data_IF_370002659268
#
_entry.id   IF_370002659268
#
_cell.length_a   1.000
_cell.length_b   1.000
_cell.length_c   1.000
_cell.angle_alpha   90.00
_cell.angle_beta   90.00
_cell.angle_gamma   90.00
#
_symmetry.space_group_name_H-M   'P 1'
#
loop_
_entity.id
_entity.type
_entity.pdbx_description
1 polymer ?
#
# COMPACT_ATOMS: atom_id res chain seq x y z
N UNK A 1 6.48 -8.21 -26.11
CA UNK A 1 7.81 -7.60 -25.32
C UNK A 1 8.07 -8.15 -24.00
N UNK A 2 9.16 -8.96 -23.70
CA UNK A 2 8.69 -9.65 -22.26
C UNK A 2 9.46 -8.62 -21.70
N UNK A 3 8.71 -7.69 -20.59
CA UNK A 3 9.80 -6.87 -19.98
C UNK A 3 10.63 -7.51 -18.97
N UNK A 4 12.00 -7.74 -19.10
CA UNK A 4 12.91 -8.35 -17.86
C UNK A 4 12.51 -7.42 -16.51
N UNK A 5 11.54 -8.17 -15.90
CA UNK A 5 11.67 -7.59 -14.61
C UNK A 5 12.60 -8.37 -13.44
N UNK A 6 12.91 -7.48 -12.66
CA UNK A 6 14.39 -7.51 -12.07
C UNK A 6 14.19 -8.10 -10.96
N UNK A 7 14.31 -9.01 -10.16
CA UNK A 7 15.09 -9.91 -9.30
C UNK A 7 13.95 -8.91 -7.49
N UNK A 8 14.81 -7.94 -7.37
CA UNK A 8 14.59 -6.94 -6.46
C UNK A 8 12.97 -6.21 -6.00
N UNK A 9 12.13 -7.27 -7.07
CA UNK A 9 10.80 -6.32 -6.70
C UNK A 9 9.67 -7.00 -6.16
N UNK A 10 10.44 -8.06 -5.21
CA UNK A 10 9.91 -9.31 -4.56
C UNK A 10 9.45 -8.39 -2.69
N UNK A 11 8.69 -8.83 -1.96
CA UNK A 11 8.16 -8.48 -1.06
C UNK A 11 8.31 -9.69 0.05
N UNK A 12 8.52 -9.39 1.42
CA UNK A 12 8.19 -10.51 2.50
C UNK A 12 7.66 -9.94 3.79
N UNK A 13 6.48 -10.56 3.89
CA UNK A 13 6.19 -10.17 4.93
C UNK A 13 5.67 -11.48 6.16
N UNK A 14 5.99 -11.21 7.46
CA UNK A 14 5.69 -12.24 8.30
C UNK A 14 4.67 -11.99 9.39
N UNK A 15 3.64 -13.54 9.49
CA UNK A 15 2.80 -13.11 10.65
C UNK A 15 2.58 -14.56 11.60
N UNK A 16 2.39 -14.26 13.27
CA UNK A 16 1.70 -15.55 13.59
C UNK A 16 0.76 -16.74 13.21
N UNK A 17 -0.36 -15.60 13.04
CA UNK A 17 -1.71 -16.45 13.15
C UNK A 17 -2.29 -16.37 11.59
N UNK A 18 -1.47 -16.06 10.79
CA UNK A 18 -1.63 -16.04 9.42
C UNK A 18 -3.00 -15.66 8.29
N UNK A 19 -3.28 -15.06 9.42
CA UNK A 19 -4.96 -14.17 8.84
C UNK A 19 -4.88 -12.34 9.26
N UNK A 20 -4.15 -12.03 10.05
CA UNK A 20 -3.97 -10.58 10.03
C UNK A 20 -2.80 -10.56 10.78
N UNK A 21 -2.42 -8.88 11.36
CA UNK A 21 -0.93 -8.53 11.89
C UNK A 21 0.02 -9.17 10.36
N UNK A 22 0.22 -8.56 9.38
CA UNK A 22 1.85 -8.95 8.70
C UNK A 22 2.86 -7.92 8.83
N UNK A 23 3.49 -8.30 9.61
CA UNK A 23 4.95 -7.23 9.41
C UNK A 23 5.85 -7.64 8.22
N UNK A 24 6.09 -6.70 7.49
CA UNK A 24 7.12 -6.12 6.86
C UNK A 24 8.37 -6.34 6.97
N UNK A 25 8.72 -7.30 6.04
CA UNK A 25 10.72 -7.52 6.55
C UNK A 25 11.34 -6.13 5.83
N UNK A 26 11.82 -5.02 7.09
CA UNK A 26 12.67 -4.03 6.63
C UNK A 26 14.37 -4.52 6.81
N UNK A 27 15.44 -3.54 5.85
CA UNK A 27 16.13 -3.56 5.86
C UNK A 27 16.91 -5.01 4.86
N UNK A 28 16.13 -5.40 4.25
CA UNK A 28 16.82 -6.34 3.15
C UNK A 28 17.68 -6.23 2.46
N UNK A 29 19.36 -7.16 2.41
CA UNK A 29 20.23 -6.63 1.53
C UNK A 29 20.35 -7.74 0.39
N UNK A 30 19.48 -8.83 0.70
CA UNK A 30 19.75 -9.73 -0.45
C UNK A 30 18.59 -10.55 0.06
N UNK A 31 17.93 -11.34 -0.97
CA UNK A 31 16.45 -12.01 -1.05
C UNK A 31 16.87 -13.12 -2.51
N UNK A 32 17.03 -14.07 -2.01
CA UNK A 32 17.56 -15.46 -2.67
C UNK A 32 15.94 -15.53 -3.50
N UNK A 33 14.94 -15.33 -3.25
CA UNK A 33 13.71 -15.59 -4.11
C UNK A 33 13.47 -17.14 -3.72
N UNK A 34 11.97 -16.88 -4.06
CA UNK A 34 11.09 -18.51 -3.31
C UNK A 34 12.05 -19.15 -4.47
N UNK A 35 12.20 -21.01 -3.62
CA UNK A 35 13.35 -21.02 -4.60
C UNK A 35 12.23 -22.76 -4.16
N UNK A 36 11.38 -23.87 -5.36
CA UNK A 36 10.95 -24.53 -5.26
C UNK A 36 11.77 -26.02 -5.81
N UNK A 37 11.65 -26.90 -5.07
CA UNK A 37 12.29 -27.82 -5.04
C UNK A 37 11.90 -29.30 -5.74
N UNK A 38 11.27 -29.39 -6.44
CA UNK A 38 10.61 -31.06 -6.91
C UNK A 38 11.49 -31.84 -6.64
N UNK A 39 11.10 -33.07 -6.04
CA UNK A 39 11.79 -34.74 -6.09
C UNK A 39 11.19 -35.20 -7.16
N UNK A 40 11.83 -35.89 -7.76
CA UNK A 40 11.37 -36.25 -9.18
C UNK A 40 12.00 -37.80 -9.21
N UNK A 41 10.30 -38.47 -9.17
CA UNK A 41 10.44 -40.27 -9.66
C UNK A 41 10.68 -40.27 -11.39
N UNK A 42 11.25 -41.54 -11.46
CA UNK A 42 10.54 -42.54 -12.58
C UNK A 42 9.61 -42.66 -12.65
N UNK A 43 8.71 -42.55 -14.01
CA UNK A 43 7.44 -43.44 -13.79
C UNK A 43 7.53 -43.17 -15.14
N UNK A 44 8.20 -44.11 -15.64
CA UNK A 44 7.98 -44.61 -17.53
C UNK A 44 7.53 -46.16 -17.48
N UNK A 45 6.28 -46.08 -18.82
CA UNK A 45 5.92 -47.19 -18.34
C UNK A 45 6.39 -47.48 -19.81
N UNK A 46 5.52 -48.90 -20.45
CA UNK A 46 5.55 -49.91 -21.86
C UNK A 46 5.42 -48.73 -22.81
N UNK A 47 4.40 -48.01 -22.74
CA UNK A 47 4.03 -47.14 -23.92
C UNK A 47 4.76 -45.94 -24.10
N UNK A 48 5.65 -45.52 -23.51
CA UNK A 48 6.90 -44.70 -23.77
C UNK A 48 7.34 -43.92 -24.80
N UNK A 49 7.58 -44.86 -25.72
CA UNK A 49 8.23 -45.21 -27.52
C UNK A 49 9.58 -44.76 -27.04
N UNK A 50 9.76 -45.30 -25.71
CA UNK A 50 11.66 -45.38 -25.31
C UNK A 50 11.90 -44.14 -24.58
N UNK A 51 11.27 -43.13 -24.33
CA UNK A 51 11.88 -41.53 -23.76
C UNK A 51 11.07 -41.68 -21.91
N UNK A 52 11.90 -41.39 -21.20
CA UNK A 52 11.69 -41.34 -20.13
C UNK A 52 10.85 -40.52 -19.68
N UNK A 53 9.51 -41.14 -18.55
CA UNK A 53 8.67 -39.91 -18.43
C UNK A 53 8.81 -39.39 -16.54
N UNK A 54 8.54 -38.73 -16.29
CA UNK A 54 8.93 -38.29 -14.51
C UNK A 54 8.06 -37.57 -13.74
N UNK A 55 7.64 -38.27 -12.85
CA UNK A 55 6.63 -37.85 -11.68
C UNK A 55 7.04 -37.06 -11.03
N UNK A 56 6.84 -36.16 -10.41
CA UNK A 56 7.25 -35.18 -9.10
C UNK A 56 5.92 -36.29 -7.61
N UNK A 57 6.97 -36.27 -7.00
CA UNK A 57 6.45 -37.03 -5.95
C UNK A 57 6.48 -36.25 -4.83
N UNK A 58 6.78 -35.09 -4.34
CA UNK A 58 7.14 -34.21 -3.64
C UNK A 58 7.28 -33.37 -3.84
N UNK A 59 7.04 -31.93 -3.47
CA UNK A 59 7.95 -30.65 -3.53
C UNK A 59 7.99 -29.81 -2.24
N UNK A 60 9.07 -29.98 -1.83
CA UNK A 60 9.81 -28.34 -1.32
C UNK A 60 10.06 -27.28 -1.31
N UNK A 61 9.38 -26.01 -0.48
CA UNK A 61 9.98 -24.49 -0.94
C UNK A 61 10.78 -24.34 -0.18
N UNK A 62 11.81 -22.76 -0.19
CA UNK A 62 12.62 -22.32 1.04
C UNK A 62 12.74 -21.09 -0.03
N UNK A 63 13.00 -19.88 1.43
CA UNK A 63 12.95 -18.72 0.92
C UNK A 63 14.43 -18.20 1.77
N UNK A 64 15.69 -17.72 1.50
CA UNK A 64 16.29 -17.25 1.60
C UNK A 64 16.31 -15.36 2.08
N UNK A 65 16.51 -14.98 3.24
CA UNK A 65 17.17 -14.01 3.10
C UNK A 65 17.93 -13.39 3.90
N UNK A 66 18.60 -11.94 3.67
CA UNK A 66 19.52 -11.31 4.36
C UNK A 66 19.25 -10.20 4.87
N UNK A 67 18.88 -9.54 6.38
CA UNK A 67 18.99 -8.22 6.24
C UNK A 67 20.00 -7.68 7.74
N UNK A 68 20.14 -6.52 7.19
CA UNK A 68 21.05 -6.08 8.13
C UNK A 68 20.49 -5.53 9.54
N UNK A 69 21.54 -4.91 10.58
CA UNK A 69 20.77 -4.91 11.92
C UNK A 69 21.58 -3.86 12.20
N UNK A 70 21.65 -2.55 12.93
CA UNK A 70 21.96 -1.89 13.96
C UNK A 70 22.51 -2.08 15.25
N UNK A 71 24.26 -2.51 15.18
CA UNK A 71 24.42 -3.74 16.34
C UNK A 71 24.72 -2.52 18.14
N UNK A 72 24.28 -1.17 17.67
CA UNK A 72 24.60 0.27 18.50
C UNK A 72 23.42 0.58 18.42
N UNK A 73 22.44 1.05 20.02
CA UNK A 73 21.42 1.96 19.96
C UNK A 73 20.45 1.98 18.58
N UNK A 74 19.46 1.59 18.76
CA UNK A 74 17.98 1.58 18.27
C UNK A 74 17.05 -0.02 18.59
N UNK A 75 15.58 1.05 18.50
CA UNK A 75 14.59 -0.36 18.85
C UNK A 75 14.73 -1.45 17.79
N UNK A 76 14.92 -2.48 17.98
CA UNK A 76 15.28 -3.61 16.65
C UNK A 76 13.55 -3.71 15.49
N UNK A 77 13.67 -3.93 15.13
CA UNK A 77 12.51 -3.75 13.92
C UNK A 77 11.67 -5.15 14.17
N UNK A 78 10.22 -4.72 14.83
CA UNK A 78 9.55 -5.75 15.44
C UNK A 78 9.25 -6.66 14.57
N UNK A 79 9.43 -7.24 13.08
CA UNK A 79 9.42 -8.25 12.24
C UNK A 79 10.87 -9.11 12.54
N UNK A 80 12.13 -7.93 12.97
CA UNK A 80 13.01 -9.11 13.31
C UNK A 80 13.15 -10.24 14.49
N UNK A 81 12.31 -8.93 15.74
CA UNK A 81 11.82 -9.44 17.20
C UNK A 81 11.31 -10.71 16.91
N UNK A 82 9.98 -10.80 15.83
CA UNK A 82 9.50 -12.08 16.00
C UNK A 82 9.80 -12.97 15.16
N UNK A 83 10.90 -13.08 14.21
CA UNK A 83 11.74 -14.25 13.72
C UNK A 83 12.48 -14.47 14.35
N UNK A 84 13.24 -13.56 15.42
CA UNK A 84 14.13 -14.17 16.70
C UNK A 84 13.88 -14.77 17.50
N UNK A 85 12.15 -14.46 17.94
CA UNK A 85 11.58 -15.14 19.31
C UNK A 85 10.94 -17.07 18.13
N UNK A 86 11.54 -17.30 17.25
CA UNK A 86 11.13 -18.46 16.93
C UNK A 86 12.59 -19.38 16.76
N UNK A 87 13.73 -18.52 17.59
CA UNK A 87 14.86 -19.30 17.72
C UNK A 87 15.08 -20.67 18.79
N UNK A 88 15.28 -21.83 18.75
CA UNK A 88 15.26 -22.80 20.07
C UNK A 88 13.91 -22.68 20.15
N UNK A 89 12.52 -22.30 19.42
CA UNK A 89 11.54 -23.15 19.60
C UNK A 89 11.19 -24.23 19.10
N UNK A 90 10.03 -25.03 19.45
CA UNK A 90 9.66 -26.12 18.47
C UNK A 90 7.93 -26.31 18.93
N UNK A 91 8.08 -26.95 17.61
CA UNK A 91 6.28 -26.89 17.36
C UNK A 91 5.14 -25.38 16.89
N UNK A 92 4.20 -25.28 16.90
CA UNK A 92 3.80 -24.10 16.76
C UNK A 92 4.55 -22.68 17.30
N UNK A 93 5.28 -22.96 18.43
CA UNK A 93 5.83 -21.67 18.29
C UNK A 93 7.12 -21.28 17.89
N UNK A 94 7.68 -22.16 16.80
CA UNK A 94 8.96 -21.96 16.04
C UNK A 94 8.33 -21.81 14.72
N UNK A 95 6.84 -22.14 14.91
CA UNK A 95 6.72 -21.90 12.59
C UNK A 95 5.83 -20.52 12.50
N UNK A 96 6.22 -19.83 11.52
CA UNK A 96 5.89 -18.59 11.12
C UNK A 96 5.27 -18.22 9.38
N UNK A 97 4.15 -18.17 9.50
CA UNK A 97 2.97 -17.60 8.16
C UNK A 97 4.01 -16.58 7.38
N UNK A 98 4.17 -17.15 6.30
CA UNK A 98 5.11 -15.90 5.22
C UNK A 98 4.37 -15.67 4.22
N UNK A 99 4.25 -14.38 3.39
CA UNK A 99 3.56 -14.32 2.06
C UNK A 99 5.17 -13.52 1.45
N UNK A 100 4.62 -13.85 0.20
CA UNK A 100 5.74 -13.51 -0.36
C UNK A 100 5.11 -12.71 -1.70
N UNK A 101 5.39 -11.63 -2.12
CA UNK A 101 4.48 -10.76 -3.18
C UNK A 101 5.52 -9.98 -4.10
N UNK A 102 5.01 -9.82 -5.68
CA UNK A 102 5.54 -8.46 -6.44
C UNK A 102 5.18 -7.22 -5.74
N UNK A 103 5.94 -6.33 -4.80
CA UNK A 103 5.57 -4.50 -4.68
C UNK A 103 5.38 -4.10 -5.03
N UNK A 104 5.31 -4.02 -7.01
CA UNK A 104 5.01 -3.30 -7.97
C UNK A 104 3.34 -3.88 -7.77
N UNK A 105 2.76 -4.20 -7.22
CA UNK A 105 1.04 -4.97 -7.63
C UNK A 105 1.28 -6.16 -8.92
N UNK A 106 2.57 -6.41 -8.62
CA UNK A 106 1.95 -7.79 -9.98
C UNK A 106 1.36 -8.85 -9.40
N UNK A 107 1.12 -10.12 -10.31
CA UNK A 107 -0.10 -10.74 -10.08
C UNK A 107 0.60 -11.80 -8.79
N UNK A 108 2.35 -12.14 -8.89
CA UNK A 108 2.85 -13.14 -8.42
C UNK A 108 2.78 -12.96 -6.70
N UNK A 109 1.97 -13.44 -6.38
CA UNK A 109 1.55 -13.82 -4.59
C UNK A 109 1.63 -14.99 -4.26
N UNK A 110 2.65 -15.58 -3.29
CA UNK A 110 2.23 -16.64 -2.53
C UNK A 110 2.39 -16.88 -1.19
N UNK A 111 2.03 -17.62 -0.28
CA UNK A 111 1.84 -17.70 1.04
C UNK A 111 2.02 -19.32 1.68
N UNK A 112 2.54 -19.58 2.82
CA UNK A 112 2.58 -20.61 3.63
C UNK A 112 3.02 -20.50 4.71
N UNK A 113 3.01 -21.69 5.09
CA UNK A 113 4.08 -21.87 6.71
C UNK A 113 5.51 -22.09 6.62
N UNK A 114 6.36 -21.57 7.91
CA UNK A 114 7.38 -22.37 7.66
C UNK A 114 8.26 -22.11 8.89
N UNK A 115 9.25 -23.06 9.10
CA UNK A 115 10.51 -22.72 9.97
C UNK A 115 11.34 -21.97 9.77
N UNK A 116 11.56 -20.44 10.97
CA UNK A 116 13.14 -19.72 10.55
C UNK A 116 14.25 -20.35 11.03
N UNK A 117 15.28 -20.52 10.38
CA UNK A 117 16.45 -20.69 11.30
C UNK A 117 17.22 -19.80 10.42
N UNK A 118 18.08 -19.13 11.87
CA UNK A 118 18.90 -17.52 11.47
C UNK A 118 20.24 -18.11 11.60
N UNK A 119 20.57 -17.45 11.00
CA UNK A 119 22.56 -17.22 11.12
C UNK A 119 22.59 -15.85 11.25
N UNK A 120 24.06 -15.41 12.49
CA UNK A 120 24.02 -14.14 12.51
C UNK A 120 25.35 -13.98 12.51
N UNK A 121 26.04 -13.14 11.85
CA UNK A 121 27.20 -12.62 11.23
C UNK A 121 27.95 -10.92 11.14
N UNK A 122 28.72 -10.67 11.50
CA UNK A 122 29.62 -9.50 11.30
C UNK A 122 29.71 -9.10 10.20
N UNK A 123 29.41 -7.62 9.50
CA UNK A 123 29.86 -7.09 8.52
C UNK A 123 31.09 -6.66 8.77
N UNK A 124 31.55 -6.05 7.65
CA UNK A 124 32.80 -5.26 7.78
C UNK A 124 32.71 -3.83 8.60
N UNK A 125 31.35 -3.61 8.36
CA UNK A 125 31.14 -2.38 9.24
C UNK A 125 31.50 -2.35 10.46
N UNK A 126 31.46 -1.63 11.13
CA UNK A 126 31.69 -1.70 13.06
C UNK A 126 30.42 -1.77 13.57
N UNK A 127 29.77 -0.97 13.54
CA UNK A 127 28.24 -0.96 13.53
C UNK A 127 27.24 -1.55 13.14
N UNK A 128 27.28 -2.52 11.93
CA UNK A 128 26.41 -3.55 11.61
C UNK A 128 26.54 -4.88 11.76
N UNK A 129 25.30 -5.74 11.99
CA UNK A 129 25.47 -6.95 11.86
C UNK A 129 24.63 -7.71 10.77
N UNK A 130 24.73 -8.83 10.25
CA UNK A 130 24.09 -9.04 9.37
C UNK A 130 23.48 -10.25 9.92
N UNK A 131 21.97 -10.76 9.30
CA UNK A 131 21.28 -11.61 9.98
C UNK A 131 20.43 -12.39 8.70
N UNK A 132 21.03 -13.69 8.21
CA UNK A 132 20.67 -14.58 7.31
C UNK A 132 19.50 -15.41 7.48
N UNK A 133 18.30 -15.54 7.60
CA UNK A 133 17.43 -16.18 7.38
C UNK A 133 16.82 -16.92 6.50
N UNK A 134 16.54 -18.18 7.07
CA UNK A 134 15.92 -19.22 5.87
C UNK A 134 15.08 -19.95 6.38
N UNK A 135 13.95 -19.77 5.90
CA UNK A 135 12.34 -20.34 5.45
C UNK A 135 12.23 -21.66 5.09
N UNK A 136 12.46 -22.24 5.56
CA UNK A 136 11.82 -24.07 5.34
C UNK A 136 10.73 -24.19 5.46
N UNK A 137 9.54 -24.41 4.13
CA UNK A 137 8.57 -24.29 4.00
C UNK A 137 8.39 -25.71 4.71
N UNK A 138 7.00 -25.97 5.35
CA UNK A 138 6.34 -26.58 6.24
C UNK A 138 4.66 -26.78 5.35
N UNK A 139 4.44 -27.47 4.84
CA UNK A 139 3.07 -27.57 4.19
C UNK A 139 3.22 -26.95 2.50
N UNK A 140 2.33 -26.58 1.81
CA UNK A 140 2.32 -26.63 0.54
C UNK A 140 2.19 -24.81 0.87
N UNK A 141 2.92 -24.31 -0.34
CA UNK A 141 3.11 -22.66 -0.51
C UNK A 141 1.70 -22.68 -2.12
N UNK A 142 0.61 -21.59 -1.12
CA UNK A 142 -0.48 -21.71 -2.32
C UNK A 142 -0.33 -20.27 -2.54
N UNK A 143 -0.37 -20.05 -4.02
CA UNK A 143 -0.77 -19.15 -4.56
C UNK A 143 -1.84 -17.98 -3.94
N UNK A 144 -1.80 -16.36 -3.40
CA UNK A 144 -2.68 -15.09 -3.11
C UNK A 144 -2.69 -14.65 -3.85
N UNK A 145 -3.79 -13.64 -4.32
CA UNK A 145 -4.16 -12.40 -4.28
C UNK A 145 -2.96 -11.38 -3.58
N UNK A 146 -2.34 -10.89 -4.73
CA UNK A 146 -1.02 -9.91 -4.20
C UNK A 146 -1.52 -8.98 -2.93
N UNK A 147 -1.32 -8.70 -2.17
CA UNK A 147 -1.53 -7.73 -0.79
C UNK A 147 -1.72 -6.52 -1.50
N UNK A 148 -0.72 -5.86 -2.62
CA UNK A 148 -1.01 -4.73 -2.91
C UNK A 148 -0.95 -4.72 -4.18
N UNK A 149 -1.84 -6.03 -4.84
CA UNK A 149 -2.51 -6.15 -6.33
C UNK A 149 -3.91 -6.75 -6.27
N UNK A 150 -4.63 -6.29 -5.39
CA UNK A 150 -6.10 -5.90 -5.29
C UNK A 150 -6.08 -4.63 -6.19
N UNK A 151 -6.24 -4.27 -7.53
CA UNK A 151 -6.25 -2.93 -7.17
C UNK A 151 -7.26 -2.56 -7.52
N UNK A 152 -7.66 -1.14 -6.50
CA UNK A 152 -9.13 -0.63 -5.48
C UNK A 152 -9.24 0.34 -6.84
N UNK A 153 -10.69 1.11 -6.87
CA UNK A 153 -10.86 2.48 -7.31
C UNK A 153 -9.88 3.15 -6.47
N UNK A 154 -9.24 4.19 -6.99
CA UNK A 154 -8.48 5.29 -6.44
C UNK A 154 -9.89 6.32 -5.26
N UNK A 155 -9.21 6.62 -4.09
CA UNK A 155 -10.20 7.44 -3.27
C UNK A 155 -9.49 8.69 -2.45
N UNK A 156 -10.05 9.94 -3.06
CA UNK A 156 -9.60 11.34 -2.92
C UNK A 156 -10.25 11.66 -1.26
N UNK A 157 -9.42 12.01 -0.37
CA UNK A 157 -9.90 12.21 0.66
C UNK A 157 -9.78 13.80 0.64
N UNK A 158 -8.28 14.19 0.61
CA UNK A 158 -8.11 15.69 0.61
C UNK A 158 -7.22 16.32 -0.86
N UNK A 159 -6.93 17.56 -1.20
CA UNK A 159 -5.65 17.88 -1.71
C UNK A 159 -5.27 19.31 -0.99
N UNK A 160 -3.88 19.35 -1.05
CA UNK A 160 -4.10 20.85 -0.47
C UNK A 160 -2.67 21.19 -0.89
N UNK A 161 -2.31 22.05 -0.69
CA UNK A 161 -2.80 23.48 -0.95
C UNK A 161 -4.19 23.74 -1.42
N UNK A 162 -4.95 24.20 -1.29
CA UNK A 162 -6.44 24.18 -2.38
C UNK A 162 -5.74 24.91 -3.51
N UNK A 163 -4.91 25.81 -3.71
CA UNK A 163 -4.22 26.81 -4.44
C UNK A 163 -2.81 26.97 -4.93
N UNK A 164 -2.10 26.29 -5.75
CA UNK A 164 -0.82 26.44 -5.55
C UNK A 164 -0.11 27.25 -7.28
N UNK A 165 0.75 28.00 -7.21
CA UNK A 165 1.35 28.47 -8.47
C UNK A 165 1.94 27.05 -9.55
N UNK A 166 2.04 27.49 -10.52
CA UNK A 166 2.48 26.29 -11.19
C UNK A 166 4.13 25.92 -10.77
N UNK A 167 4.24 24.57 -10.54
CA UNK A 167 5.17 24.20 -10.06
C UNK A 167 5.71 23.79 -9.07
N UNK A 168 4.20 24.80 -7.60
CA UNK A 168 4.55 23.94 -6.77
C UNK A 168 3.92 23.03 -5.79
N UNK A 169 3.95 22.37 -5.03
CA UNK A 169 3.44 20.83 -4.88
C UNK A 169 2.47 21.14 -3.96
N UNK A 170 1.76 19.77 -4.60
CA UNK A 170 0.25 19.56 -4.00
C UNK A 170 0.66 17.93 -3.07
N UNK A 171 -0.36 17.56 -2.27
CA UNK A 171 -0.01 17.01 -1.47
C UNK A 171 -1.77 16.55 -1.28
N UNK A 172 -1.85 14.95 -2.07
CA UNK A 172 -3.31 14.63 -2.68
C UNK A 172 -2.99 13.31 -1.30
N UNK A 173 -4.15 12.89 -0.39
CA UNK A 173 -4.10 12.08 0.61
C UNK A 173 -5.57 11.19 0.14
N UNK A 174 -5.27 10.02 0.16
CA UNK A 174 -6.05 8.82 0.03
C UNK A 174 -6.09 7.51 0.25
N UNK A 175 -6.79 7.04 -0.48
CA UNK A 175 -6.12 5.22 -0.81
C UNK A 175 -6.05 4.95 -1.94
N UNK A 176 -5.42 3.87 -1.98
CA UNK A 176 -5.19 3.01 -3.46
C UNK A 176 -4.52 3.70 -4.25
N UNK A 177 -3.50 4.88 -4.36
CA UNK A 177 -2.95 5.56 -4.90
C UNK A 177 -1.69 4.75 -5.60
N UNK A 178 -1.65 2.90 -4.99
CA UNK A 178 -0.51 2.33 -5.71
C UNK A 178 -0.86 1.95 -6.92
N UNK A 179 0.06 2.18 -7.73
CA UNK A 179 -0.67 2.13 -9.46
C UNK A 179 -1.10 2.98 -10.24
N UNK A 180 -1.09 4.02 -9.69
CA UNK A 180 -1.70 5.45 -9.85
C UNK A 180 -0.32 5.23 -11.30
N UNK A 181 -1.49 5.72 -12.22
CA UNK A 181 -0.87 5.81 -13.66
C UNK A 181 -1.03 7.44 -14.26
N UNK A 182 -2.03 8.20 -13.78
CA UNK A 182 -1.91 9.35 -13.90
C UNK A 182 -2.45 10.72 -12.78
N UNK A 183 -2.40 11.78 -12.87
CA UNK A 183 -3.17 12.74 -11.74
C UNK A 183 -3.24 14.18 -12.54
N UNK A 184 -4.30 14.74 -12.68
CA UNK A 184 -4.46 15.57 -13.19
C UNK A 184 -5.92 16.88 -12.29
N UNK A 185 -5.52 17.78 -12.36
CA UNK A 185 -5.60 19.20 -12.10
C UNK A 185 -6.90 19.83 -12.88
N UNK A 186 -8.63 19.57 -12.81
CA UNK A 186 -9.36 20.26 -14.01
C UNK A 186 -9.39 18.73 -15.22
N UNK A 187 -8.79 19.93 -16.37
CA UNK A 187 -8.62 19.46 -17.76
C UNK A 187 -6.95 19.01 -17.69
N UNK A 188 -5.84 19.42 -17.04
CA UNK A 188 -5.05 19.16 -17.15
C UNK A 188 -4.05 18.25 -16.23
N UNK A 189 -3.33 17.26 -17.02
CA UNK A 189 -2.30 16.58 -16.66
C UNK A 189 -1.35 17.22 -15.75
N UNK A 190 -1.08 16.56 -14.71
CA UNK A 190 0.20 16.88 -14.31
C UNK A 190 1.76 16.24 -14.99
N UNK A 191 2.90 17.07 -14.62
CA UNK A 191 3.89 16.63 -15.63
C UNK A 191 4.46 15.62 -14.69
N UNK A 192 3.93 15.04 -13.60
CA UNK A 192 5.05 13.78 -12.95
C UNK A 192 4.36 13.71 -11.72
N UNK A 193 4.47 12.82 -10.60
CA UNK A 193 4.11 12.38 -9.10
C UNK A 193 4.86 11.49 -8.45
N UNK A 194 4.78 11.55 -7.70
CA UNK A 194 5.60 10.55 -6.65
C UNK A 194 4.41 9.68 -5.64
N UNK A 195 4.46 8.62 -5.71
CA UNK A 195 2.92 7.49 -4.31
C UNK A 195 4.08 7.89 -3.11
N UNK A 196 3.17 8.10 -1.90
CA UNK A 196 4.14 7.75 -0.69
C UNK A 196 3.60 6.92 0.03
N UNK A 197 3.76 6.38 1.39
CA UNK A 197 3.02 6.03 2.92
C UNK A 197 2.65 5.15 2.04
N UNK A 198 2.53 3.75 0.96
CA UNK A 198 1.96 2.64 0.77
C UNK A 198 0.72 2.77 -0.25
N UNK A 199 0.66 3.95 -1.09
CA UNK A 199 -0.49 4.25 -1.62
C UNK A 199 -1.59 5.11 -1.25
N UNK A 200 -1.30 5.91 -0.18
CA UNK A 200 -2.21 6.90 0.95
C UNK A 200 -2.09 7.82 0.47
N UNK A 201 -0.53 8.26 -0.06
CA UNK A 201 -0.18 9.88 -0.07
C UNK A 201 0.51 10.03 -1.58
N UNK A 202 0.25 11.01 -2.35
CA UNK A 202 0.86 11.69 -3.61
C UNK A 202 1.40 13.22 -3.62
N UNK A 203 2.62 13.23 -4.18
CA UNK A 203 2.99 14.67 -3.87
C UNK A 203 3.05 14.84 -5.44
N UNK A 204 2.52 16.02 -5.55
CA UNK A 204 2.62 16.21 -7.43
C UNK A 204 2.61 18.02 -7.44
N UNK A 205 3.86 18.11 -8.16
CA UNK A 205 3.90 19.53 -9.03
C UNK A 205 2.15 19.69 -9.33
N UNK A 206 1.98 21.11 -9.12
CA UNK A 206 0.92 21.95 -10.10
C UNK A 206 1.59 21.80 -11.43
N UNK A 207 0.64 21.59 -12.27
CA UNK A 207 1.06 21.68 -13.62
C UNK A 207 0.96 23.04 -14.16
N UNK A 208 1.27 23.19 -15.07
CA UNK A 208 0.80 24.72 -16.06
C UNK A 208 -0.42 24.98 -16.40
N UNK A 209 -1.17 25.74 -16.26
CA UNK A 209 -2.56 25.86 -16.01
C UNK A 209 -3.75 25.14 -15.61
N UNK A 210 -3.22 24.19 -14.71
CA UNK A 210 -3.44 24.09 -13.55
C UNK A 210 -4.37 24.65 -12.05
N UNK A 211 -3.93 25.93 -12.11
CA UNK A 211 -4.13 26.58 -10.97
C UNK A 211 -5.41 26.97 -10.86
N UNK A 212 -6.58 27.33 -12.00
CA UNK A 212 -7.63 27.36 -11.48
C UNK A 212 -8.71 25.89 -11.89
N UNK A 213 -8.05 24.95 -10.93
CA UNK A 213 -8.39 23.90 -11.49
C UNK A 213 -9.55 23.43 -10.18
N UNK A 214 -11.38 23.31 -10.01
CA UNK A 214 -11.81 23.00 -9.02
C UNK A 214 -11.71 21.98 -8.91
N UNK A 215 -11.09 20.93 -9.61
CA UNK A 215 -11.39 19.23 -9.16
C UNK A 215 -9.67 18.34 -9.19
N UNK A 216 -9.57 17.74 -8.34
CA UNK A 216 -8.43 16.64 -8.60
C UNK A 216 -8.72 15.32 -9.24
N UNK A 217 -8.35 14.89 -10.18
CA UNK A 217 -8.67 13.72 -10.54
C UNK A 217 -7.14 12.84 -10.47
N UNK A 218 -7.40 10.87 -10.09
CA UNK A 218 -6.26 10.60 -9.99
C UNK A 218 -6.59 9.61 -10.33
N UNK A 219 -6.11 8.55 -11.54
CA UNK A 219 -6.26 7.78 -11.96
C UNK A 219 -5.31 6.27 -12.25
N UNK A 220 -6.18 4.90 -11.78
CA UNK A 220 -4.97 3.92 -11.91
C UNK A 220 -5.50 2.92 -12.86
N UNK A 221 -4.98 1.51 -12.91
CA UNK A 221 -5.47 0.29 -13.61
C UNK A 221 -7.13 0.09 -13.66
N UNK A 222 -8.12 0.35 -12.85
CA UNK A 222 -9.19 0.06 -12.10
C UNK A 222 -10.04 1.34 -12.66
N UNK A 223 -9.70 2.56 -12.54
CA UNK A 223 -10.52 3.17 -12.73
C UNK A 223 -9.87 4.99 -11.76
N UNK A 224 -10.94 5.99 -12.00
CA UNK A 224 -10.60 7.74 -11.65
C UNK A 224 -11.68 7.32 -10.85
N UNK A 225 -11.21 8.19 -10.15
CA UNK A 225 -11.47 8.92 -8.75
C UNK A 225 -11.61 10.51 -8.68
N UNK A 226 -12.47 11.38 -8.56
CA UNK A 226 -12.21 12.88 -8.82
C UNK A 226 -12.66 13.51 -7.61
N UNK A 227 -12.57 14.15 -6.93
CA UNK A 227 -12.80 15.07 -5.84
C UNK A 227 -12.61 16.42 -6.18
N UNK A 228 -13.10 17.67 -5.47
CA UNK A 228 -12.73 18.97 -5.29
C UNK A 228 -11.19 19.17 -4.55
N UNK A 229 -10.55 19.79 -5.65
CA UNK A 229 -9.71 20.91 -5.35
C UNK A 229 -9.18 21.32 -3.71
N UNK A 230 -8.80 21.61 -3.06
CA UNK A 230 -8.96 22.26 -1.88
C UNK A 230 -10.02 22.06 -0.91
N UNK A 231 -10.88 21.01 -1.29
CA UNK A 231 -12.01 20.32 -0.14
C UNK A 231 -11.35 19.56 0.70
N UNK A 232 -11.24 19.64 2.54
CA UNK A 232 -10.91 19.25 3.09
C UNK A 232 -13.02 17.82 3.67
N UNK A 233 -12.44 16.48 3.43
CA UNK A 233 -13.50 15.83 3.55
C UNK A 233 -13.67 15.74 4.97
N UNK A 234 -14.63 16.40 5.91
CA UNK A 234 -14.67 16.41 6.97
C UNK A 234 -15.49 15.22 7.67
N UNK A 235 -15.80 13.76 6.84
CA UNK A 235 -16.89 13.30 7.53
C UNK A 235 -18.33 13.88 6.80
N UNK A 236 -19.30 13.00 7.35
CA UNK A 236 -20.50 13.49 7.01
C UNK A 236 -20.71 14.76 7.85
N UNK A 237 -20.96 15.61 7.00
CA UNK A 237 -21.82 16.98 7.36
C UNK A 237 -23.45 16.90 7.68
N UNK A 238 -24.16 16.33 9.00
CA UNK A 238 -25.42 16.67 9.10
C UNK A 238 -25.97 17.91 8.81
N UNK A 239 -26.54 18.60 7.87
CA UNK A 239 -27.47 19.55 8.02
C UNK A 239 -28.52 19.39 8.15
N UNK A 240 -29.23 19.73 9.60
CA UNK A 240 -30.78 19.94 10.41
C UNK A 240 -31.07 21.18 9.99
N UNK A 241 -32.50 21.10 9.30
CA UNK A 241 -33.64 22.59 8.83
C UNK A 241 -34.21 22.18 7.68
N UNK A 242 -34.59 23.11 6.74
CA UNK A 242 -35.14 24.33 7.20
C UNK A 242 -35.38 24.45 8.75
N UNK A 243 -35.10 25.65 9.44
CA UNK A 243 -35.85 26.16 10.61
C UNK A 243 -37.30 27.11 9.83
N UNK A 244 -38.28 27.31 10.78
CA UNK A 244 -39.36 27.91 10.10
C UNK A 244 -38.37 29.67 9.73
N UNK A 245 -37.51 29.77 9.79
CA UNK A 245 -36.98 31.40 9.27
C UNK A 245 -36.09 30.79 8.21
N UNK A 246 -36.04 29.18 7.50
CA UNK A 246 -35.54 29.13 6.36
C UNK A 246 -33.89 28.84 6.39
N UNK A 247 -33.80 28.16 7.99
CA UNK A 247 -32.10 28.21 8.12
C UNK A 247 -31.94 26.72 8.41
N UNK A 248 -30.17 26.55 7.97
CA UNK A 248 -29.39 25.33 7.94
C UNK A 248 -29.01 25.07 9.03
N UNK A 249 -29.15 24.18 10.35
CA UNK A 249 -27.53 24.10 11.01
C UNK A 249 -26.63 23.30 11.02
N UNK A 250 -25.54 23.14 11.18
CA UNK A 250 -24.72 22.27 11.22
C UNK A 250 -24.07 21.60 12.25
N UNK A 251 -24.66 20.88 13.04
CA UNK A 251 -23.81 19.98 13.96
C UNK A 251 -24.10 20.24 15.03
N UNK A 252 -25.60 20.70 14.99
CA UNK A 252 -26.56 21.67 16.37
C UNK A 252 -25.95 23.00 16.92
N UNK A 253 -25.15 23.49 16.02
CA UNK A 253 -24.34 24.95 15.82
C UNK A 253 -24.94 25.76 14.79
N UNK A 254 -25.98 26.85 15.24
CA UNK A 254 -26.29 28.00 14.06
C UNK A 254 -25.36 28.41 13.81
N UNK A 255 -25.35 28.28 12.06
CA UNK A 255 -24.00 28.85 11.58
C UNK A 255 -24.55 30.25 10.88
N UNK A 256 -25.54 30.34 10.83
CA UNK A 256 -26.57 32.18 10.49
C UNK A 256 -27.21 32.53 11.31
N UNK A 257 -27.20 33.92 11.70
CA UNK A 257 -27.93 34.88 12.19
C UNK A 257 -28.08 36.10 11.70
N UNK A 258 -29.35 36.43 11.57
CA UNK A 258 -29.40 37.85 10.48
C UNK A 258 -28.04 38.85 11.43
N UNK A 259 -27.80 40.01 10.29
CA UNK A 259 -26.83 41.07 10.80
C UNK A 259 -28.02 42.04 10.76
N UNK A 260 -28.37 42.89 11.53
CA UNK A 260 -29.34 44.23 11.77
C UNK A 260 -29.70 44.63 10.20
N UNK A 261 -28.52 44.48 9.18
CA UNK A 261 -28.78 44.82 7.55
C UNK A 261 -29.37 43.74 7.14
N UNK A 262 -29.69 42.28 7.01
CA UNK A 262 -30.38 41.55 6.57
C UNK A 262 -29.72 40.93 5.36
N UNK A 263 -28.29 40.99 5.15
CA UNK A 263 -27.41 39.92 4.42
C UNK A 263 -26.77 38.94 5.42
N UNK A 264 -26.58 37.89 4.47
CA UNK A 264 -26.36 36.72 4.40
C UNK A 264 -24.45 36.80 4.76
N UNK A 265 -23.55 36.73 5.56
CA UNK A 265 -22.14 36.94 5.84
C UNK A 265 -21.80 35.30 6.29
N UNK A 266 -20.89 34.93 5.41
CA UNK A 266 -20.38 33.60 5.58
C UNK A 266 -19.11 33.72 6.41
N UNK A 267 -18.08 32.51 7.37
CA UNK A 267 -17.11 33.28 7.42
C UNK A 267 -16.31 33.25 6.58
N UNK A 268 -15.47 33.98 6.50
CA UNK A 268 -14.24 34.85 5.65
C UNK A 268 -13.41 33.90 5.01
N UNK A 269 -13.83 33.14 3.56
CA UNK A 269 -13.45 32.18 3.39
C UNK A 269 -13.66 31.05 2.85
N UNK A 270 -15.44 30.80 3.04
CA UNK A 270 -15.84 29.10 2.84
C UNK A 270 -16.79 29.56 1.82
N UNK A 271 -16.91 28.94 1.18
CA UNK A 271 -18.00 28.63 -0.22
C UNK A 271 -18.63 27.42 -0.62
N UNK A 272 -20.09 27.41 0.01
CA UNK A 272 -21.05 26.17 -0.39
C UNK A 272 -20.85 25.87 -1.43
N UNK A 273 -20.50 25.23 -1.90
CA UNK A 273 -20.99 24.06 -3.17
C UNK A 273 -22.13 23.29 -3.26
N UNK A 274 -23.37 23.35 -3.63
CA UNK A 274 -24.03 22.44 -3.79
C UNK A 274 -24.54 21.71 -4.83
N UNK A 275 -24.14 20.38 -4.85
CA UNK A 275 -24.12 19.61 -5.53
C UNK A 275 -25.55 18.98 -5.76
N UNK A 276 -25.80 18.29 -6.91
CA UNK A 276 -27.16 17.15 -6.69
C UNK A 276 -26.64 15.77 -5.91
N UNK A 277 -27.14 15.61 -4.47
CA UNK A 277 -26.95 14.20 -3.83
C UNK A 277 -25.88 14.66 -2.90
N UNK A 278 -25.45 16.06 -2.43
CA UNK A 278 -24.02 16.19 -1.57
C UNK A 278 -23.93 18.00 -1.68
N UNK A 279 -23.73 17.58 -0.19
CA UNK A 279 -22.96 19.32 0.14
C UNK A 279 -21.58 19.34 0.25
N UNK A 280 -20.53 19.94 -0.03
CA UNK A 280 -19.31 20.24 0.18
C UNK A 280 -19.09 21.62 0.41
N UNK A 281 -17.98 21.96 1.41
CA UNK A 281 -17.55 22.93 2.12
C UNK A 281 -16.07 23.23 0.95
N UNK A 282 -15.79 24.35 0.33
CA UNK A 282 -14.83 24.61 -0.16
C UNK A 282 -13.86 25.82 0.18
N UNK A 283 -13.05 25.29 0.67
CA UNK A 283 -12.04 26.92 1.57
C UNK A 283 -11.72 28.10 0.21
N UNK A 284 -12.05 28.52 0.01
CA UNK A 284 -11.23 29.72 -0.87
C UNK A 284 -9.92 30.33 -0.09
#
# INVERSE_FOLDING_TARGET
>A
MVTRRLARNFGLDVSRDGAANWLRCTGVVDFGGPAFTPTKADSTDVDSGGFKSITVTDQAWSIGTKYNRLSLSGLPDPVQMLIESTEGQSGGAGELYIRIYETDGGSYAVQGRAVASLTRSKTSEPDLSEITVMFDGDGACGQISNPNGTPRLPAIVSALPGTAPTGALVTITGQNFTGTTAVAFGAVNAPGFTVLLNGTVIVVPMPAGGTDATTVTVTNAVGSATNYYGAINLGQLILTGPDANGDYDVNGTALIGPDPSGDYHFLAGVDLITVPGDVVLSLI
#
